data_IF_406146072422
#
_entry.id   IF_406146072422
#
_cell.length_a   1.000
_cell.length_b   1.000
_cell.length_c   1.000
_cell.angle_alpha   90.00
_cell.angle_beta   90.00
_cell.angle_gamma   90.00
#
_symmetry.space_group_name_H-M   'P 1'
#
loop_
_entity.id
_entity.type
_entity.pdbx_description
1 polymer ?
#
# COMPACT_ATOMS: atom_id res chain seq x y z
N UNK A 1 21.03 -8.64 6.10
CA UNK A 1 20.60 -9.26 7.49
C UNK A 1 19.96 -8.05 7.98
N UNK A 2 19.18 -7.70 8.38
CA UNK A 2 18.50 -7.12 9.58
C UNK A 2 19.21 -6.99 10.79
N UNK A 3 19.72 -5.92 10.93
CA UNK A 3 20.52 -6.29 11.96
C UNK A 3 20.05 -6.35 13.76
N UNK A 4 18.68 -6.33 13.92
CA UNK A 4 17.59 -6.34 14.50
C UNK A 4 16.42 -7.22 13.85
N UNK A 5 16.15 -8.50 14.37
CA UNK A 5 14.64 -9.12 13.80
C UNK A 5 13.44 -8.49 14.57
N UNK A 6 12.03 -8.29 14.08
CA UNK A 6 11.26 -7.29 14.52
C UNK A 6 9.99 -8.56 15.43
N UNK A 7 10.14 -8.70 16.00
CA UNK A 7 9.38 -10.04 16.71
C UNK A 7 8.03 -10.29 15.93
N UNK A 8 7.45 -9.20 15.41
CA UNK A 8 6.13 -9.54 14.71
C UNK A 8 6.14 -9.15 13.27
N UNK A 9 8.16 -9.43 12.79
CA UNK A 9 8.34 -8.95 11.38
C UNK A 9 8.07 -7.55 10.73
N UNK A 10 8.71 -6.79 9.92
CA UNK A 10 9.51 -6.38 9.38
C UNK A 10 8.59 -5.40 8.43
N UNK A 11 8.17 -4.30 8.47
CA UNK A 11 7.61 -3.52 6.92
C UNK A 11 8.97 -2.48 6.40
N UNK A 12 9.22 -2.11 5.68
CA UNK A 12 10.32 -1.98 5.29
C UNK A 12 9.74 -1.04 4.39
N UNK A 13 10.27 0.25 4.33
CA UNK A 13 9.55 1.71 4.17
C UNK A 13 10.97 2.16 2.88
N UNK A 14 10.58 2.47 1.76
CA UNK A 14 11.67 3.27 1.26
C UNK A 14 10.98 4.30 -0.03
N UNK A 15 12.01 5.12 -0.93
CA UNK A 15 11.20 5.86 -2.19
C UNK A 15 11.42 4.81 -3.25
N UNK A 16 12.34 4.47 -3.89
CA UNK A 16 12.04 3.92 -4.96
C UNK A 16 12.14 2.66 -5.01
N UNK A 17 10.78 2.10 -5.61
CA UNK A 17 10.58 0.38 -5.13
C UNK A 17 11.41 -0.59 -5.52
N UNK A 18 12.19 -1.58 -5.56
CA UNK A 18 12.49 -2.61 -5.72
C UNK A 18 11.84 -3.37 -7.02
N UNK A 19 11.28 -3.35 -8.40
CA UNK A 19 10.61 -3.34 -9.25
C UNK A 19 10.56 -2.91 -10.38
N UNK A 20 10.10 -3.48 -11.15
CA UNK A 20 10.65 -2.65 -13.12
C UNK A 20 9.29 -1.79 -13.03
N UNK A 21 9.59 -0.07 -13.50
CA UNK A 21 8.74 0.53 -14.01
C UNK A 21 8.09 -0.17 -15.46
N UNK A 22 6.74 0.10 -15.67
CA UNK A 22 6.18 -0.09 -16.69
C UNK A 22 6.26 1.33 -17.20
N UNK A 23 6.31 2.19 -17.43
CA UNK A 23 7.05 3.54 -17.98
C UNK A 23 8.68 3.76 -18.05
N UNK A 24 8.96 3.77 -19.54
CA UNK A 24 10.41 3.32 -19.53
C UNK A 24 11.13 4.67 -18.65
N UNK A 25 10.49 5.78 -18.72
CA UNK A 25 11.04 7.27 -18.60
C UNK A 25 11.75 6.79 -17.10
N UNK A 26 10.89 6.21 -16.09
CA UNK A 26 10.99 6.09 -14.25
C UNK A 26 12.20 4.97 -14.17
N UNK A 27 12.25 4.76 -15.78
CA UNK A 27 13.72 3.53 -14.87
C UNK A 27 15.48 4.20 -15.19
N UNK A 28 14.97 6.06 -16.16
CA UNK A 28 16.01 6.54 -15.56
C UNK A 28 16.35 6.92 -13.98
N UNK A 29 15.70 6.92 -13.07
CA UNK A 29 15.71 7.02 -11.78
C UNK A 29 15.13 6.23 -10.88
N UNK A 30 15.40 4.67 -11.38
CA UNK A 30 15.25 3.44 -10.39
C UNK A 30 15.57 3.22 -10.11
N UNK A 31 15.27 2.37 -8.72
CA UNK A 31 16.65 1.83 -7.90
C UNK A 31 17.45 1.34 -8.70
N UNK A 32 18.95 1.42 -8.18
CA UNK A 32 19.62 0.69 -8.95
C UNK A 32 20.20 -0.84 -7.93
N UNK A 33 20.72 -1.66 -8.67
CA UNK A 33 21.61 -2.44 -7.98
C UNK A 33 20.49 -3.07 -6.99
N UNK A 34 18.88 -3.81 -7.42
CA UNK A 34 18.50 -4.35 -6.78
C UNK A 34 19.19 -5.69 -6.08
N UNK A 35 19.41 -6.75 -6.94
CA UNK A 35 20.15 -7.77 -6.58
C UNK A 35 20.90 -7.68 -5.20
N UNK A 36 21.45 -6.32 -4.61
CA UNK A 36 22.59 -6.77 -3.35
C UNK A 36 21.07 -6.28 -1.79
N UNK A 37 20.10 -5.76 -2.49
CA UNK A 37 18.87 -5.71 -1.78
C UNK A 37 18.22 -6.96 -1.40
N UNK A 38 17.81 -7.74 -2.67
CA UNK A 38 17.33 -8.79 -2.85
C UNK A 38 18.06 -9.82 -1.92
N UNK A 39 19.36 -9.77 -1.81
CA UNK A 39 20.00 -11.04 -1.32
C UNK A 39 19.98 -10.79 0.43
N UNK A 40 20.00 -9.27 0.75
CA UNK A 40 19.72 -8.58 1.89
C UNK A 40 18.38 -9.50 2.67
N UNK A 41 17.16 -9.05 1.61
CA UNK A 41 15.96 -8.96 2.27
C UNK A 41 15.51 -11.12 2.65
N UNK A 42 15.74 -11.47 0.98
CA UNK A 42 15.28 -12.75 1.15
C UNK A 42 15.46 -14.02 2.55
N UNK A 43 14.19 -14.65 2.75
CA UNK A 43 14.49 -15.27 4.02
C UNK A 43 14.31 -14.77 5.20
N UNK A 44 14.04 -13.31 5.22
CA UNK A 44 14.22 -12.47 6.45
C UNK A 44 12.55 -12.46 6.85
N UNK A 45 12.31 -11.71 8.29
CA UNK A 45 11.07 -11.22 8.55
C UNK A 45 10.51 -10.15 8.20
N UNK A 46 10.60 -9.82 7.22
CA UNK A 46 10.31 -8.78 6.07
C UNK A 46 9.30 -9.37 5.46
N UNK A 47 7.77 -8.81 5.81
CA UNK A 47 6.63 -8.97 5.77
C UNK A 47 5.92 -7.97 4.66
N UNK A 48 6.25 -7.28 4.37
CA UNK A 48 5.67 -6.25 3.12
C UNK A 48 7.08 -4.96 2.84
N UNK A 49 7.54 -4.17 2.03
CA UNK A 49 7.54 -3.24 1.22
C UNK A 49 6.69 -2.33 0.50
N UNK A 50 6.91 -1.11 1.61
CA UNK A 50 6.02 0.13 1.10
C UNK A 50 6.64 1.28 0.67
N UNK A 51 6.06 1.33 -0.78
CA UNK A 51 7.20 2.46 -1.78
C UNK A 51 6.27 3.58 -2.07
N UNK A 52 7.28 4.57 -2.94
CA UNK A 52 6.26 5.50 -3.49
C UNK A 52 7.09 5.70 -4.90
N UNK A 53 7.56 6.82 -5.27
CA UNK A 53 8.38 7.21 -6.14
C UNK A 53 7.48 7.06 -8.11
N UNK A 54 6.72 5.83 -8.21
CA UNK A 54 5.96 5.53 -9.08
C UNK A 54 5.14 6.88 -9.95
N UNK A 55 4.06 7.10 -8.68
CA UNK A 55 3.24 8.32 -9.05
C UNK A 55 1.82 7.53 -9.57
N UNK A 56 1.94 6.54 -9.18
CA UNK A 56 0.42 5.15 -9.66
C UNK A 56 0.37 4.10 -8.43
N UNK A 57 -0.55 3.86 -8.31
CA UNK A 57 -0.40 2.72 -7.31
C UNK A 57 -0.38 1.03 -8.06
N UNK A 58 1.15 0.74 -7.62
CA UNK A 58 1.40 -0.79 -8.39
C UNK A 58 1.79 -1.59 -6.94
N UNK A 59 1.40 -2.81 -7.60
CA UNK A 59 1.44 -4.01 -6.72
C UNK A 59 2.71 -5.45 -6.82
N UNK A 60 3.40 -5.91 -6.74
CA UNK A 60 4.29 -6.69 -7.11
C UNK A 60 4.90 -7.43 -5.97
N UNK A 61 5.81 -8.31 -6.27
CA UNK A 61 6.59 -9.09 -5.35
C UNK A 61 8.35 -9.27 -5.55
N UNK A 62 9.65 -9.20 -4.83
CA UNK A 62 10.64 -8.47 -4.88
C UNK A 62 10.93 -9.45 -4.08
N UNK A 63 11.78 -10.23 -4.23
CA UNK A 63 12.42 -11.24 -3.06
C UNK A 63 11.61 -12.27 -2.41
N UNK A 64 10.66 -11.96 -3.06
CA UNK A 64 9.27 -13.02 -2.55
C UNK A 64 8.54 -12.33 -1.12
N UNK A 65 8.82 -11.11 -1.13
CA UNK A 65 8.53 -10.26 -0.41
C UNK A 65 6.96 -9.23 -1.20
N UNK A 66 5.67 -9.19 -0.77
CA UNK A 66 4.55 -7.85 -1.20
C UNK A 66 5.32 -6.77 -1.32
N UNK A 67 4.93 -5.78 -2.10
CA UNK A 67 5.78 -4.82 -2.94
C UNK A 67 4.11 -3.83 -3.18
N UNK A 68 4.07 -2.75 -1.86
CA UNK A 68 3.17 -1.47 -2.06
C UNK A 68 3.20 -0.30 -2.52
N UNK A 69 3.13 0.15 -3.56
CA UNK A 69 3.63 1.31 -4.22
C UNK A 69 2.44 2.32 -4.01
N UNK A 70 2.37 3.46 -3.51
CA UNK A 70 1.24 4.27 -3.13
C UNK A 70 1.25 5.01 -4.64
N UNK A 71 0.13 5.59 -4.72
CA UNK A 71 0.02 6.74 -5.78
C UNK A 71 0.29 7.81 -5.08
N UNK A 72 0.97 8.81 -5.89
CA UNK A 72 1.04 10.08 -5.00
C UNK A 72 -0.09 11.15 -4.86
N UNK A 73 0.13 12.16 -3.96
CA UNK A 73 -0.81 12.84 -3.51
C UNK A 73 -0.97 14.32 -4.41
N UNK A 74 -0.18 14.83 -5.44
CA UNK A 74 0.16 16.12 -6.44
C UNK A 74 -0.57 15.77 -7.51
N UNK A 75 0.48 14.51 -8.17
CA UNK A 75 -0.43 14.36 -9.53
C UNK A 75 -0.03 12.78 -9.52
N UNK A 76 -0.94 11.87 -10.59
CA UNK A 76 -0.78 10.99 -11.24
C UNK A 76 -0.07 10.37 -12.60
N UNK A 77 0.34 9.53 -12.49
CA UNK A 77 0.49 9.00 -14.19
C UNK A 77 -0.36 8.23 -14.22
N UNK A 78 -0.72 8.72 -15.79
CA UNK A 78 -1.69 7.84 -16.56
C UNK A 78 -1.14 6.84 -17.71
N UNK A 79 -1.16 5.42 -17.46
CA UNK A 79 -0.76 4.24 -17.93
C UNK A 79 -0.94 4.05 -19.31
N UNK A 80 -2.17 4.42 -19.97
CA UNK A 80 -3.07 4.62 -21.18
C UNK A 80 -2.33 5.16 -22.25
N UNK A 81 -1.01 6.06 -21.97
CA UNK A 81 0.00 6.34 -23.05
C UNK A 81 0.47 5.13 -23.86
N UNK A 82 0.82 5.32 -25.29
CA UNK A 82 1.88 4.22 -25.73
C UNK A 82 3.09 4.28 -25.40
N UNK A 83 3.68 3.13 -25.55
CA UNK A 83 4.74 2.45 -25.02
C UNK A 83 5.81 3.55 -25.43
N UNK A 84 6.63 3.73 -23.88
CA UNK A 84 7.84 4.60 -23.84
C UNK A 84 7.05 6.55 -23.93
N UNK A 85 5.43 6.63 -23.71
CA UNK A 85 5.05 7.93 -23.53
C UNK A 85 5.08 7.66 -22.13
N UNK A 86 4.89 9.10 -21.09
CA UNK A 86 4.72 9.55 -20.08
C UNK A 86 3.75 10.62 -19.85
N UNK A 87 2.69 10.87 -19.20
CA UNK A 87 1.51 11.68 -18.99
C UNK A 87 0.99 11.95 -17.34
N UNK A 88 1.97 12.47 -17.24
CA UNK A 88 0.71 13.35 -15.50
C UNK A 88 -0.02 13.72 -15.47
N UNK A 89 -1.53 13.46 -14.73
CA UNK A 89 -2.20 13.71 -14.44
C UNK A 89 -2.67 14.38 -13.42
N UNK A 90 -3.60 14.87 -13.16
CA UNK A 90 -4.17 15.84 -11.92
C UNK A 90 -6.01 15.34 -11.50
N UNK A 91 -5.22 13.91 -11.50
CA UNK A 91 -6.44 12.89 -11.46
C UNK A 91 -5.69 11.34 -10.60
N UNK A 92 -6.73 10.59 -9.70
CA UNK A 92 -5.97 9.07 -9.14
C UNK A 92 -5.18 9.95 -8.51
N UNK A 93 -4.94 10.69 -7.42
CA UNK A 93 -4.29 11.18 -6.10
C UNK A 93 -5.03 9.73 -5.20
N UNK A 94 -3.83 9.31 -4.49
CA UNK A 94 -4.37 8.50 -3.60
C UNK A 94 -3.31 8.58 -2.37
N UNK A 95 -3.60 7.88 -1.29
CA UNK A 95 -3.09 7.23 -0.03
C UNK A 95 -3.08 6.00 0.12
N UNK A 96 -2.32 5.15 0.40
CA UNK A 96 -2.71 3.76 0.96
C UNK A 96 -2.75 3.45 2.60
N UNK A 97 -4.03 2.91 3.16
CA UNK A 97 -4.25 2.70 4.63
C UNK A 97 -3.77 1.05 4.64
N UNK A 98 -2.82 0.55 5.28
CA UNK A 98 -2.27 -0.16 5.89
C UNK A 98 -2.43 -0.98 6.59
N UNK A 99 -3.19 -2.17 6.72
CA UNK A 99 -3.83 -2.78 8.18
C UNK A 99 -3.26 -3.96 8.23
N UNK A 100 -2.15 -3.99 9.51
CA UNK A 100 -0.94 -5.46 9.61
C UNK A 100 -2.03 -6.17 10.94
N UNK A 101 -2.29 -7.17 10.51
CA UNK A 101 -2.76 -8.61 11.38
C UNK A 101 -1.56 -9.50 11.53
N UNK A 102 -1.87 -10.60 12.23
CA UNK A 102 -1.00 -11.50 12.75
C UNK A 102 -0.19 -12.22 11.39
N UNK A 103 -1.31 -12.84 10.32
CA UNK A 103 -1.13 -13.33 9.27
C UNK A 103 -1.01 -12.45 8.21
N UNK A 104 -1.86 -11.23 8.23
CA UNK A 104 -1.77 -10.86 6.60
C UNK A 104 -0.99 -9.40 6.82
N UNK A 105 -0.98 -8.55 5.55
CA UNK A 105 -0.74 -7.47 5.65
C UNK A 105 -1.96 -6.54 4.71
N UNK A 106 -2.78 -6.06 4.99
CA UNK A 106 -3.87 -5.33 3.88
C UNK A 106 -2.96 -4.16 3.46
N UNK A 107 -3.43 -3.86 2.18
CA UNK A 107 -2.84 -2.12 1.43
C UNK A 107 -4.05 -1.73 0.53
N UNK A 108 -5.04 -0.80 1.14
CA UNK A 108 -6.25 -0.45 0.51
C UNK A 108 -5.98 0.83 0.24
N UNK A 109 -6.17 1.32 -1.15
CA UNK A 109 -6.05 2.47 -1.58
C UNK A 109 -6.84 3.17 -1.55
N UNK A 110 -6.92 4.45 -1.17
CA UNK A 110 -7.42 5.49 -0.77
C UNK A 110 -7.99 6.62 -1.65
N UNK A 111 -8.58 7.12 -2.69
CA UNK A 111 -8.56 8.70 -3.48
C UNK A 111 -9.01 9.94 -2.73
N UNK A 112 -7.98 10.61 -3.09
CA UNK A 112 -7.91 11.92 -2.71
C UNK A 112 -9.29 12.50 -2.92
N UNK A 113 -10.05 12.46 -4.28
CA UNK A 113 -10.36 13.38 -4.66
C UNK A 113 -11.78 12.50 -4.36
N UNK A 114 -12.93 13.44 -3.49
CA UNK A 114 -14.41 13.04 -3.17
C UNK A 114 -14.86 12.94 -4.74
N UNK A 115 -15.46 11.41 -4.40
CA UNK A 115 -16.24 11.05 -5.71
C UNK A 115 -18.18 11.09 -4.65
N UNK A 116 -18.95 11.74 -5.39
CA UNK A 116 -20.26 11.38 -5.08
C UNK A 116 -20.43 10.20 -4.18
N UNK A 117 -20.65 9.79 -3.22
CA UNK A 117 -21.19 8.92 -2.63
C UNK A 117 -22.82 7.85 -3.03
N UNK A 118 -22.35 6.59 -3.47
CA UNK A 118 -23.37 6.27 -3.80
C UNK A 118 -25.05 5.60 -3.25
N UNK A 119 -23.77 5.30 -1.82
CA UNK A 119 -24.81 5.26 -1.06
C UNK A 119 -24.14 5.49 0.57
N UNK A 120 -23.90 5.63 1.34
CA UNK A 120 -23.60 5.79 3.10
C UNK A 120 -24.68 5.12 3.89
N UNK A 121 -23.59 3.42 4.84
CA UNK A 121 -24.11 2.99 5.80
C UNK A 121 -23.31 3.47 6.79
N UNK A 122 -24.19 3.84 7.59
CA UNK A 122 -23.20 4.18 8.93
C UNK A 122 -22.87 3.04 9.60
N UNK A 123 -22.45 2.57 10.83
CA UNK A 123 -21.85 1.78 11.69
C UNK A 123 -22.93 0.96 12.04
N UNK A 124 -23.99 1.38 12.99
CA UNK A 124 -24.67 0.94 13.35
C UNK A 124 -25.90 0.23 12.16
N UNK A 125 -26.10 0.75 11.23
CA UNK A 125 -26.50 -0.18 10.06
C UNK A 125 -25.81 -0.83 9.60
N UNK A 126 -24.23 -1.18 9.10
CA UNK A 126 -23.34 -2.26 8.97
C UNK A 126 -23.39 -3.44 9.86
N UNK A 127 -23.21 -2.85 11.63
CA UNK A 127 -23.31 -3.80 12.21
C UNK A 127 -25.01 -4.67 12.10
N UNK A 128 -26.16 -4.28 12.23
CA UNK A 128 -26.91 -4.84 11.93
C UNK A 128 -27.06 -5.72 10.47
N UNK A 129 -26.76 -5.42 9.81
CA UNK A 129 -26.32 -6.15 8.22
C UNK A 129 -25.73 -7.40 8.71
N UNK A 130 -24.17 -7.34 8.89
CA UNK A 130 -23.62 -8.22 9.62
C UNK A 130 -24.12 -9.38 10.68
N UNK A 131 -24.87 -8.67 11.49
CA UNK A 131 -25.58 -9.27 12.11
C UNK A 131 -26.77 -10.22 11.61
N UNK A 132 -27.82 -9.98 11.13
CA UNK A 132 -28.54 -10.53 10.34
C UNK A 132 -28.20 -11.36 9.23
N UNK A 133 -26.94 -11.43 8.52
CA UNK A 133 -26.10 -12.26 8.02
C UNK A 133 -25.58 -13.24 8.60
N UNK A 134 -25.27 -13.68 9.92
CA UNK A 134 -24.58 -14.02 10.80
C UNK A 134 -23.26 -14.23 11.16
N UNK A 135 -22.57 -12.90 10.68
CA UNK A 135 -21.18 -12.67 10.35
C UNK A 135 -20.76 -11.93 11.71
N UNK A 136 -20.20 -12.63 12.91
CA UNK A 136 -19.92 -12.45 13.77
C UNK A 136 -18.22 -12.28 13.63
N UNK A 137 -17.74 -11.00 14.79
CA UNK A 137 -16.46 -10.85 15.03
C UNK A 137 -15.42 -10.16 13.77
N UNK A 138 -15.85 -9.66 12.45
CA UNK A 138 -14.30 -9.07 11.60
C UNK A 138 -14.15 -7.62 12.06
N UNK A 139 -14.68 -6.88 12.74
CA UNK A 139 -14.46 -5.21 12.78
C UNK A 139 -13.91 -5.21 14.18
N UNK A 140 -13.79 -5.96 15.09
CA UNK A 140 -13.70 -5.48 16.45
C UNK A 140 -12.20 -5.51 16.91
N UNK A 141 -11.29 -6.04 16.06
CA UNK A 141 -10.05 -6.25 16.14
C UNK A 141 -8.75 -5.15 15.25
N UNK A 142 -9.68 -4.68 14.39
CA UNK A 142 -8.96 -3.34 13.53
C UNK A 142 -9.29 -1.96 14.11
N UNK A 143 -10.38 -1.94 14.92
CA UNK A 143 -10.50 -0.40 15.10
C UNK A 143 -9.86 -0.62 16.64
N UNK A 144 -8.70 0.04 16.33
CA UNK A 144 -8.04 1.08 17.46
C UNK A 144 -8.57 1.41 18.82
N UNK A 145 -7.80 0.41 19.62
CA UNK A 145 -7.94 1.06 21.07
C UNK A 145 -7.72 2.15 21.22
N UNK A 146 -8.50 3.16 21.66
CA UNK A 146 -8.90 4.73 21.90
C UNK A 146 -7.87 5.18 21.93
N UNK A 147 -7.58 6.30 20.92
CA UNK A 147 -6.92 7.29 21.25
C UNK A 147 -7.19 7.96 22.59
N UNK A 148 -5.70 8.06 23.46
CA UNK A 148 -5.57 8.85 24.66
C UNK A 148 -6.64 10.06 24.81
N UNK A 149 -7.49 10.56 25.03
CA UNK A 149 -7.68 11.62 25.25
C UNK A 149 -6.77 13.09 25.05
N UNK A 150 -6.26 13.84 24.73
CA UNK A 150 -5.57 14.86 24.17
C UNK A 150 -6.07 15.58 25.71
N UNK A 151 -5.32 15.85 26.84
CA UNK A 151 -4.92 16.62 27.63
C UNK A 151 -4.82 18.21 27.57
#
# INVERSE_FOLDING_TARGET
VLATPAPLGTVLAMHHPPVPSVLPLASSVELRDQRRLADVLRGTDVRAIIAGHLHYSTFATFAGIPVSVASSTCYAQDLTVPVGGTRPQDAAQAYNLVHVYDETIVHSVVPIAAAPALEYIDADEAQRRLSDAGIEGALTRAARRSAPALR
#
